data_IF_864198487665
#
_entry.id   IF_864198487665
#
_cell.length_a   1.000
_cell.length_b   1.000
_cell.length_c   1.000
_cell.angle_alpha   90.00
_cell.angle_beta   90.00
_cell.angle_gamma   90.00
#
_symmetry.space_group_name_H-M   'P 1'
#
loop_
_entity.id
_entity.type
_entity.pdbx_description
1 polymer ?
#
# COMPACT_ATOMS: atom_id res chain seq x y z
N UNK A 1 2.31 -2.77 7.89
CA UNK A 1 1.92 -3.06 6.52
C UNK A 1 3.20 -3.39 5.97
N UNK A 2 2.84 -4.56 5.10
CA UNK A 2 4.05 -5.22 4.21
C UNK A 2 2.75 -4.89 2.54
N UNK A 3 4.17 -4.20 1.56
CA UNK A 3 3.94 -4.35 0.43
C UNK A 3 4.12 -5.60 -0.38
N UNK A 4 3.34 -5.99 -1.46
CA UNK A 4 3.50 -7.35 -1.87
C UNK A 4 4.37 -6.90 -3.22
N UNK A 5 5.51 -6.97 -3.43
CA UNK A 5 6.35 -6.73 -4.46
C UNK A 5 6.54 -8.29 -5.13
N UNK A 6 6.52 -8.48 -6.56
CA UNK A 6 7.00 -9.57 -6.97
C UNK A 6 8.43 -9.66 -6.69
N UNK A 7 9.10 -11.38 -7.33
CA UNK A 7 10.16 -11.54 -7.28
C UNK A 7 11.31 -10.42 -8.20
N UNK A 8 10.52 -10.64 -9.22
CA UNK A 8 11.23 -9.03 -10.32
C UNK A 8 11.45 -7.78 -9.99
N UNK A 9 10.23 -7.30 -9.52
CA UNK A 9 9.97 -5.89 -8.60
C UNK A 9 11.22 -5.54 -7.69
N UNK A 10 11.08 -6.80 -6.85
CA UNK A 10 11.81 -7.23 -5.63
C UNK A 10 13.31 -6.67 -6.21
N UNK A 11 13.53 -7.40 -6.74
CA UNK A 11 15.36 -7.47 -8.06
C UNK A 11 15.65 -5.77 -8.36
N UNK A 12 14.56 -5.53 -9.21
CA UNK A 12 14.59 -4.39 -9.68
C UNK A 12 14.98 -2.92 -8.91
N UNK A 13 14.00 -3.11 -8.16
CA UNK A 13 14.26 -2.14 -6.89
C UNK A 13 15.26 -2.51 -6.09
N UNK A 14 15.98 -3.32 -5.60
CA UNK A 14 17.30 -3.64 -5.50
C UNK A 14 18.52 -3.01 -6.30
N UNK A 15 17.99 -3.48 -7.46
CA UNK A 15 19.44 -2.65 -8.38
C UNK A 15 19.10 -1.20 -9.64
N UNK A 16 17.99 -0.64 -8.28
CA UNK A 16 17.77 0.74 -8.78
C UNK A 16 18.71 1.55 -7.53
N UNK A 17 18.31 0.84 -6.02
CA UNK A 17 18.97 1.39 -5.23
C UNK A 17 20.92 1.52 -5.00
N UNK A 18 21.24 -0.11 -5.67
CA UNK A 18 22.55 0.25 -5.63
C UNK A 18 23.11 0.89 -6.63
N UNK A 19 22.45 1.15 -8.00
CA UNK A 19 22.98 2.15 -9.14
C UNK A 19 22.91 3.79 -8.79
N UNK A 20 21.63 3.88 -8.12
CA UNK A 20 21.48 5.34 -8.01
C UNK A 20 20.88 5.94 -6.42
N UNK A 21 21.05 5.21 -5.57
CA UNK A 21 20.34 5.42 -4.43
C UNK A 21 20.51 6.56 -3.96
N UNK A 22 22.02 6.01 -2.97
CA UNK A 22 22.69 7.36 -2.70
C UNK A 22 22.50 8.91 -3.32
N UNK A 23 22.73 8.66 -4.50
CA UNK A 23 22.26 9.86 -5.27
C UNK A 23 20.94 10.56 -5.60
N UNK A 24 20.25 9.75 -5.13
CA UNK A 24 18.49 10.12 -5.10
C UNK A 24 18.43 9.97 -3.37
N UNK A 25 19.07 10.22 -2.23
CA UNK A 25 19.08 10.69 -1.15
C UNK A 25 18.62 9.05 -0.54
N UNK A 26 18.37 8.08 -0.73
CA UNK A 26 18.06 6.73 -0.02
C UNK A 26 19.05 5.74 0.34
N UNK A 27 19.04 5.68 1.94
CA UNK A 27 19.92 4.92 2.47
C UNK A 27 19.67 3.47 2.37
N UNK A 28 18.29 2.92 1.83
CA UNK A 28 18.11 1.49 1.86
C UNK A 28 16.50 1.77 1.36
N UNK A 29 16.48 0.55 1.25
CA UNK A 29 14.63 0.18 0.03
C UNK A 29 13.47 0.53 0.54
N UNK A 30 13.93 0.53 2.07
CA UNK A 30 12.67 1.17 2.70
C UNK A 30 12.45 2.21 2.41
N UNK A 31 13.59 3.07 2.72
CA UNK A 31 13.40 4.88 2.38
C UNK A 31 12.86 5.10 0.96
N UNK A 32 13.23 4.20 0.13
CA UNK A 32 12.67 4.91 -1.62
C UNK A 32 11.54 4.18 -1.51
N UNK A 33 10.65 3.04 -0.50
CA UNK A 33 9.37 2.50 -1.24
C UNK A 33 9.05 3.78 -0.04
N UNK A 34 9.19 3.91 1.18
CA UNK A 34 8.50 5.40 1.93
C UNK A 34 8.55 6.14 1.83
N UNK A 35 9.29 6.61 1.35
CA UNK A 35 9.24 8.18 -0.31
C UNK A 35 7.84 8.43 -1.24
N UNK A 36 8.51 6.69 -1.91
CA UNK A 36 7.43 6.90 -3.23
C UNK A 36 5.76 6.55 -2.63
N UNK A 37 5.83 5.64 -1.40
CA UNK A 37 3.98 5.72 -0.88
C UNK A 37 3.96 7.45 -0.45
N UNK A 38 4.69 7.80 0.09
CA UNK A 38 4.27 9.17 0.38
C UNK A 38 4.74 9.96 -0.40
N UNK A 39 5.02 10.00 -1.52
CA UNK A 39 4.36 10.76 -2.99
C UNK A 39 3.67 10.65 -4.00
N UNK A 40 2.90 9.05 -3.41
CA UNK A 40 1.39 9.31 -3.99
C UNK A 40 0.57 9.41 -3.01
N UNK A 41 0.29 9.25 -1.92
CA UNK A 41 -0.35 9.34 -1.12
C UNK A 41 -0.91 11.33 -1.04
N UNK A 42 0.50 12.17 -1.11
CA UNK A 42 0.16 13.46 -1.41
C UNK A 42 -0.51 13.80 -2.73
N UNK A 43 -0.15 12.78 -3.30
CA UNK A 43 -0.70 12.81 -4.96
C UNK A 43 -1.98 12.84 -4.94
N UNK A 44 -2.88 11.40 -4.41
CA UNK A 44 -4.28 11.30 -3.90
C UNK A 44 -4.85 12.44 -2.74
N UNK A 45 -4.11 13.06 -2.23
CA UNK A 45 -4.77 13.57 -1.44
C UNK A 45 -4.78 15.00 -1.90
N UNK A 46 -4.38 15.76 -3.15
CA UNK A 46 -4.22 16.56 -3.99
C UNK A 46 -5.57 16.54 -4.55
N UNK A 47 -5.68 15.53 -5.45
CA UNK A 47 -6.43 15.33 -6.29
C UNK A 47 -7.74 14.80 -5.88
N UNK A 48 -8.09 14.48 -4.56
CA UNK A 48 -9.83 13.71 -4.17
C UNK A 48 -9.97 14.43 -2.90
N UNK A 49 -8.60 15.24 -2.28
CA UNK A 49 -8.92 15.97 -0.73
C UNK A 49 -8.45 17.44 -0.32
N UNK A 50 -8.38 18.09 -1.70
CA UNK A 50 -8.11 19.85 -1.98
C UNK A 50 -6.92 19.74 -1.37
N UNK A 51 -5.77 18.73 -1.30
CA UNK A 51 -4.29 18.37 -0.79
C UNK A 51 -4.32 18.35 1.14
N UNK A 52 -5.33 18.23 1.28
CA UNK A 52 -5.89 18.12 2.98
C UNK A 52 -5.79 16.41 3.55
N UNK A 53 -5.19 16.45 4.42
CA UNK A 53 -5.14 14.91 5.03
C UNK A 53 -6.42 14.37 5.42
N UNK A 54 -6.17 12.99 5.10
CA UNK A 54 -7.82 12.26 5.83
C UNK A 54 -7.73 12.36 7.03
N UNK A 55 -8.38 11.81 8.18
CA UNK A 55 -8.72 11.41 9.60
C UNK A 55 -7.78 9.60 9.51
N UNK A 56 -7.10 9.53 10.28
CA UNK A 56 -6.37 8.26 10.09
C UNK A 56 -7.15 7.41 10.60
N UNK A 57 -7.35 6.12 9.68
CA UNK A 57 -7.84 5.12 10.18
C UNK A 57 -7.16 3.79 11.33
N UNK A 58 -7.70 3.49 12.22
CA UNK A 58 -6.76 2.89 13.15
C UNK A 58 -6.63 1.10 12.30
N UNK A 59 -5.49 0.81 13.17
CA UNK A 59 -5.45 -0.95 12.60
C UNK A 59 -6.81 -1.56 12.52
N UNK A 60 -7.30 -1.97 11.99
CA UNK A 60 -8.52 -2.98 11.93
C UNK A 60 -9.99 -2.33 11.38
N UNK A 61 -9.66 -0.75 11.48
CA UNK A 61 -10.96 -0.20 10.53
C UNK A 61 -11.09 0.04 9.23
N UNK A 62 -10.17 -0.95 8.92
CA UNK A 62 -10.15 -0.94 7.35
C UNK A 62 -11.14 -2.74 7.15
N UNK A 63 -11.76 -2.80 6.22
CA UNK A 63 -12.19 -4.27 6.25
C UNK A 63 -10.81 -5.05 5.73
N UNK A 64 -10.53 -5.83 6.29
CA UNK A 64 -9.54 -7.03 5.45
C UNK A 64 -9.80 -7.09 3.85
N UNK A 65 -9.08 -7.21 3.23
CA UNK A 65 -9.26 -7.72 1.51
C UNK A 65 -9.27 -9.00 1.54
N UNK A 66 -9.85 -9.47 2.61
CA UNK A 66 -10.31 -11.28 2.72
C UNK A 66 -11.52 -11.45 3.40
N UNK A 67 -13.05 -11.57 2.64
CA UNK A 67 -13.98 -12.23 3.38
C UNK A 67 -13.98 -12.35 4.96
N UNK A 68 -14.36 -11.91 5.75
CA UNK A 68 -14.80 -12.76 7.10
C UNK A 68 -15.61 -13.91 7.23
N UNK A 69 -15.44 -14.30 8.10
CA UNK A 69 -16.52 -16.11 8.48
C UNK A 69 -18.14 -15.73 7.98
N UNK A 70 -18.43 -14.18 8.85
CA UNK A 70 -19.23 -14.01 8.92
C UNK A 70 -20.09 -13.24 7.10
N UNK A 71 -19.32 -13.06 6.72
CA UNK A 71 -19.16 -12.20 5.03
C UNK A 71 -19.72 -13.23 4.01
N UNK A 72 -18.66 -14.50 4.49
CA UNK A 72 -18.79 -15.97 3.96
C UNK A 72 -20.28 -16.43 3.51
N UNK A 73 -20.33 -16.92 5.22
CA UNK A 73 -21.51 -17.36 5.40
C UNK A 73 -23.04 -16.51 4.77
N UNK A 74 -23.23 -15.46 5.25
CA UNK A 74 -24.19 -14.78 4.74
C UNK A 74 -24.18 -14.62 2.87
N UNK A 75 -23.26 -15.14 2.17
CA UNK A 75 -23.39 -15.03 0.82
C UNK A 75 -23.80 -16.69 0.20
N UNK A 76 -23.47 -17.77 0.78
CA UNK A 76 -24.02 -18.77 0.92
C UNK A 76 -25.60 -18.94 0.86
N UNK A 77 -26.16 -18.39 2.11
CA UNK A 77 -27.22 -18.27 2.47
C UNK A 77 -28.15 -17.81 1.45
N UNK A 78 -27.68 -16.63 0.76
CA UNK A 78 -28.00 -15.61 -0.38
C UNK A 78 -28.54 -16.79 -1.73
N UNK A 79 -27.60 -17.78 -2.17
CA UNK A 79 -27.32 -18.70 -3.08
C UNK A 79 -28.45 -19.83 -3.02
N UNK A 80 -28.60 -19.92 -1.99
CA UNK A 80 -29.43 -21.27 -1.88
C UNK A 80 -31.15 -20.24 -1.63
N UNK A 81 -32.19 -19.65 -1.87
CA UNK A 81 -33.08 -19.30 -2.88
C UNK A 81 -33.64 -18.78 -4.01
#
# INVERSE_FOLDING_TARGET
MSAKFTRDDAEQIRAALKAVGMEEGYASVNDLVEAAVRRELRRVQRKYNGGKKWIGVPSGGLRPGRRTKEETARHEDGRRK
#
